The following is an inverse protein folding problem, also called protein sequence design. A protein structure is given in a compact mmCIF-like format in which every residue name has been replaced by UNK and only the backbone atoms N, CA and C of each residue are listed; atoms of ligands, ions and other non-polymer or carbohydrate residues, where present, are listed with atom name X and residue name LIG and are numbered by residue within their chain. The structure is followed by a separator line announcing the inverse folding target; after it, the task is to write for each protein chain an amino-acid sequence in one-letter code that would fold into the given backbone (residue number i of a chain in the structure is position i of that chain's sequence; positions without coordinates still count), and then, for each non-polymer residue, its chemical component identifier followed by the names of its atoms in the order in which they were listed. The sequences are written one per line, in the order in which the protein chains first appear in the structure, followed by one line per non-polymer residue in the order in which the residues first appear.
data_IF_438809263114
#
_entry.id   IF_438809263114
#
_cell.length_a   1.000
_cell.length_b   1.000
_cell.length_c   1.000
_cell.angle_alpha   90.00
_cell.angle_beta   90.00
_cell.angle_gamma   90.00
#
_symmetry.space_group_name_H-M   'P 1'
#
loop_
_entity.id
_entity.type
_entity.pdbx_description
1 polymer ?
#
# COMPACT_ATOMS: atom_id res chain seq x y z
N UNK A 1 -5.86 -10.83 -2.91
CA UNK A 1 -5.60 -9.71 -1.30
C UNK A 1 -6.05 -8.14 -2.94
N UNK A 2 -6.92 -7.80 -2.48
CA UNK A 2 -7.38 -6.61 -3.55
C UNK A 2 -7.11 -5.41 -2.27
N UNK A 3 -6.49 -5.20 -1.34
CA UNK A 3 -6.36 -4.08 -0.37
C UNK A 3 -5.98 -2.82 -1.31
N UNK A 4 -5.67 -2.49 -2.39
CA UNK A 4 -5.05 -1.18 -3.18
C UNK A 4 -6.36 -1.26 -4.08
N UNK A 5 -7.32 -2.11 -4.06
CA UNK A 5 -8.72 -1.84 -5.19
C UNK A 5 -9.27 -0.54 -5.37
N UNK A 6 -9.55 0.36 -6.18
CA UNK A 6 -9.65 1.61 -6.21
C UNK A 6 -8.70 2.54 -5.86
N UNK A 7 -7.34 2.39 -6.16
CA UNK A 7 -6.53 3.39 -6.54
C UNK A 7 -5.91 3.32 -8.26
N UNK A 8 -6.60 2.51 -9.27
CA UNK A 8 -6.41 2.10 -10.35
C UNK A 8 -7.87 2.87 -10.97
N UNK A 9 -7.64 2.21 -12.49
CA UNK A 9 -9.08 2.65 -13.07
C UNK A 9 -9.49 0.84 -13.59
N UNK A 10 -10.61 0.67 -13.83
CA UNK A 10 -11.12 -0.75 -14.37
C UNK A 10 -10.49 -1.85 -13.78
N UNK A 11 -10.47 -1.53 -12.36
CA UNK A 11 -10.41 -2.91 -11.23
C UNK A 11 -11.31 -3.37 -11.14
N UNK A 12 -11.73 -4.67 -10.87
CA UNK A 12 -12.89 -5.75 -10.90
C UNK A 12 -12.22 -7.04 -9.57
N UNK A 13 -12.58 -7.09 -8.93
CA UNK A 13 -12.38 -8.14 -7.60
C UNK A 13 -12.40 -9.26 -8.23
N UNK A 14 -11.66 -10.56 -7.88
CA UNK A 14 -11.70 -11.79 -8.67
C UNK A 14 -12.70 -12.41 -8.26
N UNK A 15 -13.80 -12.31 -7.24
CA UNK A 15 -14.81 -12.77 -6.98
C UNK A 15 -16.08 -12.52 -7.50
N UNK A 16 -15.75 -11.31 -8.38
CA UNK A 16 -17.04 -10.88 -9.44
C UNK A 16 -16.80 -11.74 -10.42
N UNK A 17 -15.66 -12.11 -11.20
CA UNK A 17 -15.09 -12.60 -12.21
C UNK A 17 -15.32 -14.02 -12.17
N UNK A 18 -15.22 -14.42 -11.27
CA UNK A 18 -15.26 -16.11 -10.93
C UNK A 18 -15.89 -16.92 -9.47
N UNK A 19 -16.39 -17.59 -10.05
CA UNK A 19 -17.81 -18.58 -8.71
C UNK A 19 -16.35 -18.65 -7.62
N UNK A 20 -15.39 -19.77 -7.83
CA UNK A 20 -14.35 -19.87 -6.76
C UNK A 20 -13.94 -18.41 -6.24
N UNK A 21 -13.81 -17.40 -6.85
CA UNK A 21 -12.90 -16.10 -6.46
C UNK A 21 -13.07 -15.68 -4.97
N UNK A 22 -11.94 -15.43 -4.09
CA UNK A 22 -12.19 -14.90 -2.87
C UNK A 22 -11.30 -14.00 -3.23
N UNK A 23 -11.73 -12.44 -2.87
CA UNK A 23 -11.19 -11.79 -2.00
C UNK A 23 -11.19 -11.13 -0.94
N UNK A 24 -10.14 -10.34 -0.85
CA UNK A 24 -10.00 -10.17 0.70
C UNK A 24 -9.59 -8.28 0.50
N UNK A 25 -9.90 -7.67 1.24
CA UNK A 25 -9.90 -5.93 1.44
C UNK A 25 -9.78 -5.81 3.10
N UNK A 26 -9.66 -4.30 3.28
CA UNK A 26 -9.49 -3.52 4.25
C UNK A 26 -9.32 -2.01 4.39
N UNK A 27 -10.19 -1.41 5.23
CA UNK A 27 -9.61 0.17 5.42
C UNK A 27 -8.03 0.31 5.56
N UNK A 28 -7.17 -0.32 5.38
CA UNK A 28 -6.02 0.11 6.04
C UNK A 28 -5.41 0.75 5.13
N UNK A 29 -5.51 0.04 3.83
CA UNK A 29 -4.62 1.35 2.48
C UNK A 29 -5.41 1.93 1.97
N UNK A 30 -6.14 1.73 1.08
CA UNK A 30 -6.56 2.77 0.32
C UNK A 30 -7.45 4.07 1.16
N UNK A 31 -8.30 3.68 2.22
CA UNK A 31 -8.97 4.48 2.62
C UNK A 31 -7.94 5.17 4.07
N UNK A 32 -6.69 4.79 4.12
CA UNK A 32 -5.91 5.02 4.93
C UNK A 32 -6.82 4.90 6.96
N UNK A 33 -7.52 3.86 6.80
CA UNK A 33 -7.83 3.75 8.00
C UNK A 33 -6.98 2.45 8.99
N UNK A 34 -6.17 2.57 9.28
CA UNK A 34 -5.14 1.24 9.26
C UNK A 34 -5.57 0.88 10.90
N UNK A 35 -6.05 2.10 11.60
CA UNK A 35 -6.10 1.73 13.06
C UNK A 35 -7.59 1.13 13.33
N UNK A 36 -8.69 0.86 12.44
CA UNK A 36 -9.96 0.37 12.53
C UNK A 36 -9.51 -0.89 12.90
N UNK A 37 -8.35 -1.50 11.84
CA UNK A 37 -8.48 -2.96 11.84
C UNK A 37 -9.46 -4.03 11.12
N UNK A 38 -10.11 -3.32 10.48
CA UNK A 38 -10.91 -3.89 9.75
C UNK A 38 -10.89 -4.44 8.52
N UNK A 39 -11.39 -5.26 7.97
CA UNK A 39 -11.35 -5.59 6.85
C UNK A 39 -12.23 -7.21 6.51
N UNK A 40 -12.42 -7.27 5.03
CA UNK A 40 -13.36 -8.35 4.93
C UNK A 40 -13.19 -9.53 3.52
N UNK A 41 -14.17 -10.21 3.94
CA UNK A 41 -14.06 -11.53 2.76
C UNK A 41 -15.12 -11.34 1.95
N UNK A 42 -14.89 -11.52 0.09
CA UNK A 42 -16.24 -11.23 -0.30
C UNK A 42 -15.81 -12.75 -1.44
N UNK A 43 -16.72 -13.76 -0.84
CA UNK A 43 -16.64 -15.48 -1.97
C UNK A 43 -18.03 -15.88 -1.78
N UNK A 44 -18.04 -17.31 -2.34
CA UNK A 44 -19.49 -17.84 -2.67
C UNK A 44 -19.70 -18.07 -0.85
N UNK A 45 -21.14 -18.51 -0.84
CA UNK A 45 -21.95 -18.74 0.31
C UNK A 45 -21.16 -20.06 1.30
N UNK A 46 -20.66 -20.97 0.49
CA UNK A 46 -19.81 -22.34 0.68
C UNK A 46 -18.69 -21.66 1.82
N UNK A 47 -17.79 -21.10 0.54
CA UNK A 47 -15.95 -20.52 1.61
C UNK A 47 -16.75 -19.60 2.73
N UNK A 48 -17.98 -18.69 2.50
CA UNK A 48 -18.40 -17.87 4.26
C UNK A 48 -18.83 -18.76 4.81
N UNK A 49 -19.24 -19.55 4.29
CA UNK A 49 -19.83 -20.27 6.26
C UNK A 49 -18.72 -21.13 6.48
N UNK A 50 -17.56 -21.76 5.70
CA UNK A 50 -16.51 -22.11 6.08
C UNK A 50 -15.75 -21.21 7.17
N UNK A 51 -15.88 -19.97 6.51
CA UNK A 51 -15.01 -18.90 7.40
C UNK A 51 -15.49 -18.43 8.62
N UNK A 52 -17.46 -18.69 8.71
CA UNK A 52 -17.62 -18.26 9.66
C UNK A 52 -17.52 -18.94 11.11
N UNK A 53 -17.80 -20.54 10.40
CA UNK A 53 -17.90 -21.76 11.54
C UNK A 53 -16.44 -21.74 12.14
N UNK A 54 -15.30 -21.26 11.70
CA UNK A 54 -13.76 -20.89 12.77
C UNK A 54 -13.88 -19.84 12.78
N UNK A 55 -14.10 -18.26 12.64
CA UNK A 55 -14.29 -17.62 13.17
C UNK A 55 -14.08 -16.94 14.53
N UNK A 56 -15.11 -17.83 15.57
CA UNK A 56 -14.99 -17.78 16.64
C UNK A 56 -13.68 -18.16 17.71
N UNK A 57 -13.22 -19.10 16.38
CA UNK A 57 -11.71 -19.26 17.06
C UNK A 57 -10.39 -18.30 17.24
N UNK A 58 -10.46 -17.28 16.15
CA UNK A 58 -10.14 -16.26 15.89
C UNK A 58 -10.10 -15.12 16.04
N UNK A 59 -11.32 -14.69 15.89
CA UNK A 59 -11.72 -13.24 16.72
C UNK A 59 -13.28 -13.33 16.53
N UNK A 60 -13.86 -13.27 17.96
CA UNK A 60 -15.34 -13.22 18.51
C UNK A 60 -16.10 -12.33 17.62
N UNK A 61 -15.91 -10.93 17.62
CA UNK A 61 -16.04 -9.80 17.22
C UNK A 61 -15.02 -8.64 16.63
N UNK A 62 -15.24 -7.39 15.69
CA UNK A 62 -14.89 -6.63 16.05
C UNK A 62 -15.29 -5.80 17.15
N UNK A 63 -14.31 -4.70 17.15
CA UNK A 63 -15.24 -4.11 18.57
C UNK A 63 -16.18 -2.92 17.87
N UNK A 64 -17.18 -2.88 18.79
CA UNK A 64 -18.32 -1.67 18.87
C UNK A 64 -18.12 -0.24 18.11
N UNK A 65 -17.09 0.12 18.41
CA UNK A 65 -16.57 1.46 18.29
C UNK A 65 -15.90 1.33 16.93
N UNK A 66 -14.69 0.17 16.68
CA UNK A 66 -14.23 0.39 15.05
C UNK A 66 -15.50 -0.31 14.49
N UNK A 67 -16.34 -0.61 14.34
CA UNK A 67 -17.16 -1.26 13.37
C UNK A 67 -18.03 -0.02 13.05
N UNK A 68 -18.27 0.75 14.17
CA UNK A 68 -19.17 2.21 13.81
C UNK A 68 -18.26 3.05 13.36
N UNK A 69 -17.09 3.28 13.73
CA UNK A 69 -16.42 4.31 12.34
C UNK A 69 -15.94 3.49 11.15
N UNK A 70 -15.60 2.22 11.08
CA UNK A 70 -15.61 1.78 9.93
C UNK A 70 -17.11 1.65 8.82
N UNK A 71 -18.13 1.79 9.22
CA UNK A 71 -19.19 2.07 8.58
C UNK A 71 -19.51 4.00 8.04
N UNK A 72 -19.20 4.62 8.96
CA UNK A 72 -18.75 6.26 8.35
C UNK A 72 -17.79 6.46 7.27
N UNK A 73 -16.92 5.41 7.59
CA UNK A 73 -15.36 5.27 6.29
C UNK A 73 -16.52 4.76 5.01
N UNK A 74 -17.17 3.54 5.12
CA UNK A 74 -18.02 3.32 3.55
C UNK A 74 -18.80 4.30 3.36
N UNK A 75 -19.81 5.29 4.50
CA UNK A 75 -20.31 6.44 3.73
C UNK A 75 -19.67 7.04 2.77
N UNK A 76 -18.70 7.45 3.42
CA UNK A 76 -17.45 8.61 3.16
C UNK A 76 -17.16 7.81 2.01
N UNK A 77 -17.00 6.34 1.47
CA UNK A 77 -15.95 6.03 0.92
C UNK A 77 -15.45 6.53 -0.46
N UNK A 78 -16.16 7.25 -1.36
CA UNK A 78 -15.44 7.59 -2.85
C UNK A 78 -14.56 9.02 -2.01
N UNK A 79 -15.12 9.76 -1.41
CA UNK A 79 -14.65 11.04 -1.25
C UNK A 79 -13.15 10.94 -0.19
N UNK A 80 -13.00 9.60 0.30
CA UNK A 80 -11.94 9.49 1.39
C UNK A 80 -10.79 9.00 -0.36
N UNK A 81 -11.28 8.20 -0.68
CA UNK A 81 -10.72 7.76 -2.11
C UNK A 81 -10.39 8.39 -3.35
N UNK A 82 -11.26 9.75 -3.70
CA UNK A 82 -10.65 10.83 -4.48
C UNK A 82 -9.10 11.37 -3.59
N UNK A 83 -9.34 11.88 -2.36
CA UNK A 83 -8.53 12.05 -1.89
C UNK A 83 -7.05 11.10 -1.74
N UNK A 84 -7.23 10.31 -1.58
CA UNK A 84 -6.17 9.14 -1.45
C UNK A 84 -5.53 9.32 -3.01
N UNK A 85 -6.21 9.04 -3.89
CA UNK A 85 -5.58 9.01 -5.04
C UNK A 85 -5.15 10.13 -5.74
N UNK A 86 -5.56 11.80 -5.13
CA UNK A 86 -5.22 13.10 -5.43
C UNK A 86 -3.56 13.35 -4.56
N UNK A 87 -3.45 12.64 -3.60
CA UNK A 87 -2.14 12.47 -2.76
C UNK A 87 -0.85 11.58 -3.43
N UNK A 88 -1.94 10.59 -3.85
CA UNK A 88 -0.68 9.34 -4.64
C UNK A 88 -0.52 9.71 -5.91
N UNK A 89 -1.39 10.51 -6.67
CA UNK A 89 -0.75 11.08 -8.07
C UNK A 89 0.01 12.28 -7.88
N UNK A 90 -0.07 13.15 -7.04
CA UNK A 90 1.06 14.04 -7.17
C UNK A 90 2.16 13.45 -6.82
N UNK A 91 2.39 12.62 -5.71
CA UNK A 91 3.74 12.18 -4.96
C UNK A 91 4.03 11.29 -6.30
N UNK A 92 3.16 10.51 -7.19
CA UNK A 92 3.72 9.67 -8.37
C UNK A 92 4.65 10.30 -9.58
N UNK A 93 3.96 11.58 -9.49
CA UNK A 93 4.92 13.01 -10.44
C UNK A 93 6.33 13.14 -9.74
N UNK A 94 5.95 13.69 -8.44
CA UNK A 94 6.89 13.60 -7.71
C UNK A 94 8.23 12.89 -8.03
N UNK A 95 8.15 11.38 -7.48
CA UNK A 95 8.78 10.68 -8.11
C UNK A 95 9.58 10.32 -9.75
N UNK A 96 8.55 10.68 -10.77
CA UNK A 96 8.79 10.55 -12.04
C UNK A 96 9.68 11.51 -11.85
N UNK A 97 9.71 13.15 -11.57
CA UNK A 97 10.48 14.14 -11.85
C UNK A 97 11.95 14.30 -11.25
N UNK A 98 11.64 13.06 -10.13
CA UNK A 98 13.46 12.88 -9.42
C UNK A 98 14.07 11.71 -10.38
N UNK A 99 13.76 10.85 -10.62
CA UNK A 99 14.04 9.64 -11.59
C UNK A 99 14.74 9.79 -12.80
N UNK A 100 14.08 11.09 -13.39
CA UNK A 100 14.48 11.70 -14.39
C UNK A 100 16.04 12.54 -14.72
N UNK A 101 16.30 12.62 -13.15
CA UNK A 101 17.25 13.62 -13.10
C UNK A 101 18.39 12.57 -12.18
N UNK A 102 18.09 11.66 -11.47
CA UNK A 102 18.77 10.48 -10.75
C UNK A 102 19.54 9.91 -11.41
N UNK A 103 20.95 9.81 -12.18
CA UNK A 103 21.34 8.58 -13.39
C UNK A 103 21.49 7.19 -12.50
N UNK A 104 21.85 7.22 -11.10
CA UNK A 104 22.00 6.34 -10.29
C UNK A 104 20.60 5.36 -9.41
N UNK A 105 19.54 5.35 -9.89
CA UNK A 105 18.65 5.02 -9.14
C UNK A 105 17.35 4.49 -10.96
N UNK A 106 16.72 3.59 -11.27
CA UNK A 106 15.67 3.18 -12.26
C UNK A 106 14.77 2.76 -11.41
N UNK A 107 13.62 3.09 -11.89
CA UNK A 107 11.86 2.13 -11.27
C UNK A 107 11.59 2.06 -12.72
N UNK A 108 10.76 0.58 -12.85
CA UNK A 108 9.31 0.89 -13.32
C UNK A 108 8.07 1.69 -12.12
N UNK A 109 7.79 2.86 -12.91
CA UNK A 109 7.20 3.48 -11.68
C UNK A 109 5.80 2.66 -11.80
N UNK A 110 5.24 2.50 -10.84
CA UNK A 110 3.59 2.00 -10.71
C UNK A 110 2.79 2.60 -11.59
N UNK A 111 1.41 2.17 -11.97
CA UNK A 111 0.69 3.03 -12.75
C UNK A 111 -0.31 3.42 -11.09
N UNK A 112 -0.61 2.78 -10.31
CA UNK A 112 -1.18 2.82 -9.33
C UNK A 112 -0.50 2.10 -8.28
N UNK A 113 -1.24 2.13 -7.14
CA UNK A 113 -0.48 1.65 -5.84
C UNK A 113 0.27 2.93 -4.93
N UNK A 114 0.60 2.53 -3.81
CA UNK A 114 1.30 3.42 -3.07
C UNK A 114 3.02 2.96 -2.62
N UNK A 115 3.66 2.01 -3.83
CA UNK A 115 4.90 1.87 -3.33
C UNK A 115 5.37 1.83 -4.80
N UNK A 116 6.74 1.97 -4.60
CA UNK A 116 7.54 1.39 -5.49
C UNK A 116 8.66 0.92 -5.38
N UNK A 117 9.71 0.38 -6.47
CA UNK A 117 10.50 -0.60 -5.76
C UNK A 117 11.67 -0.20 -7.03
N UNK A 118 12.88 0.73 -6.11
CA UNK A 118 13.72 1.49 -6.98
C UNK A 118 14.67 0.53 -6.65
N UNK A 119 15.18 0.68 -8.11
CA UNK A 119 16.83 -0.08 -8.17
C UNK A 119 17.65 0.62 -8.37
N UNK A 120 18.86 0.58 -7.91
CA UNK A 120 20.12 1.51 -7.75
C UNK A 120 21.28 0.64 -8.29
N UNK A 121 22.41 1.20 -8.41
CA UNK A 121 23.42 1.05 -9.53
C UNK A 121 24.92 1.70 -8.08
N UNK A 122 25.02 1.59 -7.26
CA UNK A 122 26.35 1.42 -6.62
C UNK A 122 26.32 0.13 -5.76
N UNK A 123 27.71 0.00 -5.40
CA UNK A 123 28.34 -1.01 -5.12
C UNK A 123 28.00 -1.38 -3.24
N UNK A 124 26.92 -0.91 -2.96
CA UNK A 124 26.91 -0.72 -1.33
C UNK A 124 25.47 -2.18 -1.23
N UNK A 125 25.55 -2.84 -0.52
CA UNK A 125 24.44 -3.84 -0.03
C UNK A 125 23.35 -3.02 0.61
N UNK A 126 22.12 -3.68 -0.13
CA UNK A 126 20.71 -2.84 0.19
C UNK A 126 20.54 -2.55 1.68
N UNK A 127 20.60 -3.24 2.61
CA UNK A 127 20.95 -3.17 4.03
C UNK A 127 21.54 -2.11 4.49
N UNK A 128 22.99 -1.99 4.14
CA UNK A 128 24.16 -1.07 4.68
C UNK A 128 23.79 -0.01 4.16
N UNK A 129 23.36 0.30 2.70
CA UNK A 129 22.36 1.73 2.23
C UNK A 129 21.61 2.42 2.95
N UNK A 130 20.54 1.40 2.90
CA UNK A 130 19.62 1.62 3.98
C UNK A 130 19.84 2.51 5.48
N UNK A 131 20.80 1.36 6.09
CA UNK A 131 21.33 1.88 7.46
C UNK A 131 21.92 3.23 7.70
N UNK A 132 22.97 3.52 6.42
CA UNK A 132 23.68 4.69 6.02
C UNK A 132 22.74 5.78 5.83
N UNK A 133 21.86 5.64 5.17
CA UNK A 133 20.73 7.05 4.77
C UNK A 133 19.93 7.36 5.90
N UNK A 134 19.13 6.23 6.73
CA UNK A 134 18.56 6.54 7.88
C UNK A 134 19.42 7.01 8.98
N UNK A 135 20.82 7.00 9.27
CA UNK A 135 21.86 7.50 10.36
C UNK A 135 22.23 8.93 9.41
N UNK A 136 22.40 9.13 8.08
CA UNK A 136 22.95 10.67 7.68
C UNK A 136 22.12 11.56 7.76
N UNK A 137 20.72 11.35 7.33
CA UNK A 137 19.87 12.01 6.43
C UNK A 137 18.67 11.90 7.23
N UNK A 138 18.13 10.66 8.60
CA UNK A 138 16.82 10.52 8.56
C UNK A 138 16.28 9.75 8.04
N UNK A 139 16.64 9.54 6.70
CA UNK A 139 14.95 8.93 5.40
C UNK A 139 14.90 7.57 5.39
N UNK A 140 14.30 6.74 5.71
CA UNK A 140 13.72 5.77 5.71
C UNK A 140 13.54 4.95 4.30
N UNK A 141 14.24 4.15 4.26
CA UNK A 141 13.57 2.67 3.05
C UNK A 141 13.45 1.62 3.30
N UNK A 142 12.84 0.74 3.04
CA UNK A 142 13.04 -1.10 3.28
C UNK A 142 13.79 -1.57 2.46
N UNK A 143 15.12 -2.01 2.75
CA UNK A 143 15.93 -2.66 1.81
C UNK A 143 15.03 -3.76 1.06
N UNK A 144 15.76 -3.93 -0.26
CA UNK A 144 15.28 -4.75 -1.36
C UNK A 144 16.05 -6.48 -0.48
N UNK A 145 16.79 -6.75 -0.17
CA UNK A 145 16.95 -7.61 0.30
C UNK A 145 16.55 -8.17 1.83
N UNK A 146 15.25 -7.78 2.13
CA UNK A 146 14.01 -8.44 2.47
C UNK A 146 13.15 -8.69 1.63
N UNK A 147 13.35 -9.13 0.28
CA UNK A 147 12.42 -9.68 -1.05
C UNK A 147 13.14 -9.68 -1.95
N UNK A 148 14.43 -10.58 -1.45
CA UNK A 148 15.59 -11.59 -2.16
C UNK A 148 15.99 -10.62 -3.07
N UNK A 149 15.95 -9.53 -3.05
CA UNK A 149 16.20 -8.56 -4.90
C UNK A 149 17.45 -7.35 -3.58
N UNK A 150 18.35 -7.78 -3.86
CA UNK A 150 19.63 -6.66 -3.64
C UNK A 150 19.65 -5.63 -4.64
N UNK A 151 20.39 -4.66 -4.13
CA UNK A 151 20.79 -3.28 -5.07
C UNK A 151 19.21 -2.92 -5.31
N UNK A 152 17.92 -3.25 -4.68
CA UNK A 152 16.75 -2.43 -4.28
C UNK A 152 16.32 -1.83 -3.21
N UNK A 153 15.73 -0.51 -3.07
CA UNK A 153 14.48 -0.64 -2.04
C UNK A 153 13.55 0.09 -2.27
N UNK A 154 12.61 -0.36 -1.19
CA UNK A 154 11.20 -0.35 -1.40
C UNK A 154 10.64 1.22 -1.02
N UNK A 155 10.22 1.94 -1.39
CA UNK A 155 10.26 2.98 -1.46
C UNK A 155 8.15 3.40 -1.22
N UNK A 156 7.94 4.10 -0.17
CA UNK A 156 6.52 3.99 -0.28
C UNK A 156 6.31 5.65 0.09
N UNK A 157 5.12 5.97 -1.13
CA UNK A 157 5.41 7.46 -1.51
C UNK A 157 3.70 7.89 -1.56
N UNK A 158 2.94 7.50 -0.70
CA UNK A 158 1.83 7.80 0.14
C UNK A 158 1.56 8.37 1.40
N UNK A 159 2.68 9.47 1.38
CA UNK A 159 2.86 10.19 2.42
C UNK A 159 2.53 11.57 2.14
N UNK A 160 2.76 12.92 2.96
CA UNK A 160 2.76 14.39 3.03
C UNK A 160 3.53 14.40 1.56
N UNK A 161 3.43 14.99 0.77
CA UNK A 161 4.43 15.54 -0.28
C UNK A 161 5.59 16.38 -0.12
N UNK A 162 5.63 17.46 0.53
CA UNK A 162 7.19 18.07 0.89
C UNK A 162 7.85 17.04 2.11
N UNK A 163 7.02 15.99 2.55
CA UNK A 163 8.71 15.00 3.53
C UNK A 163 8.79 14.41 2.09
N UNK A 164 8.19 14.06 1.05
CA UNK A 164 8.63 12.86 -0.34
C UNK A 164 9.54 14.05 -0.90
N UNK A 165 9.19 14.88 -1.40
CA UNK A 165 9.98 16.29 -2.14
C UNK A 165 11.66 16.33 -0.72
N UNK A 166 11.11 16.72 0.00
CA UNK A 166 12.74 16.40 0.90
C UNK A 166 13.46 15.61 1.12
N UNK A 167 12.93 14.31 1.14
CA UNK A 167 13.25 13.09 1.57
C UNK A 167 14.24 12.54 0.19
N UNK A 168 13.63 12.99 -1.17
CA UNK A 168 14.52 12.30 -2.43
C UNK A 168 15.72 13.20 -2.56
N UNK A 169 15.48 14.52 -2.06
CA UNK A 169 16.79 15.63 -2.21
C UNK A 169 17.94 15.10 -1.08
N UNK A 170 17.63 14.63 -0.41
CA UNK A 170 18.73 13.96 0.92
C UNK A 170 19.64 12.77 0.17
#
# INVERSE_FOLDING_TARGET
DEVYQGLGDGEVAISDLYDKGISTASLSKVTSFAGLRLGWVKANYEVIKLINDRRDYHIISTGYLNDYLGTLVIENYHKILERSRKIINTNRQILIDWLAQEPLVDCVVPEAGTIAFLKYHLSIKSRELCAKLQQDTGVFFVPGACFDQEYHLRFGFANNSDEIKTGLQL
#
